data_IF_588250594741
#
_entry.id   IF_588250594741
#
_cell.length_a   1.000
_cell.length_b   1.000
_cell.length_c   1.000
_cell.angle_alpha   90.00
_cell.angle_beta   90.00
_cell.angle_gamma   90.00
#
_symmetry.space_group_name_H-M   'P 1'
#
loop_
_entity.id
_entity.type
_entity.pdbx_description
1 polymer ?
#
# COMPACT_ATOMS: atom_id res chain seq x y z
N UNK A 1 -12.81 17.86 5.73
CA UNK A 1 -12.32 17.98 4.88
C UNK A 1 -11.00 18.58 4.50
N UNK A 2 -9.74 18.05 4.47
CA UNK A 2 -8.86 18.76 4.03
C UNK A 2 -8.89 19.82 2.70
N UNK A 3 -8.13 20.81 3.22
CA UNK A 3 -8.58 21.76 2.22
C UNK A 3 -8.58 21.86 0.98
N UNK A 4 -8.20 20.96 0.03
CA UNK A 4 -8.85 20.41 -1.23
C UNK A 4 -10.05 20.11 -1.57
N UNK A 5 -10.91 19.69 -0.87
CA UNK A 5 -12.94 19.06 -0.56
C UNK A 5 -13.25 20.75 -1.10
N UNK A 6 -12.80 22.18 -0.07
CA UNK A 6 -13.86 23.11 -0.39
C UNK A 6 -13.48 23.61 -1.59
N UNK A 7 -12.28 23.67 -2.51
CA UNK A 7 -12.19 23.98 -4.31
C UNK A 7 -13.33 23.86 -5.24
N UNK A 8 -13.91 23.01 -5.02
CA UNK A 8 -15.35 23.10 -6.13
C UNK A 8 -14.97 22.54 -7.38
N UNK A 9 -13.22 22.32 -7.53
CA UNK A 9 -12.77 22.07 -8.76
C UNK A 9 -12.82 20.97 -9.45
N UNK A 10 -13.92 20.03 -10.11
CA UNK A 10 -13.65 19.09 -10.70
C UNK A 10 -12.80 18.68 -11.17
N UNK A 11 -12.26 19.38 -11.89
CA UNK A 11 -10.66 19.21 -12.92
C UNK A 11 -9.63 18.65 -11.99
N UNK A 12 -9.40 19.37 -10.87
CA UNK A 12 -8.33 19.50 -9.99
C UNK A 12 -8.60 17.83 -9.23
N UNK A 13 -9.85 17.93 -8.84
CA UNK A 13 -10.12 16.01 -8.24
C UNK A 13 -9.93 15.03 -9.13
N UNK A 14 -10.32 15.20 -10.31
CA UNK A 14 -10.09 14.62 -11.32
C UNK A 14 -8.37 13.86 -12.05
N UNK A 15 -7.59 14.96 -11.90
CA UNK A 15 -6.20 15.01 -12.22
C UNK A 15 -5.54 14.50 -11.24
N UNK A 16 -5.68 14.79 -9.76
CA UNK A 16 -4.96 14.13 -8.41
C UNK A 16 -5.49 12.43 -8.40
N UNK A 17 -6.60 12.24 -9.09
CA UNK A 17 -7.46 10.74 -8.90
C UNK A 17 -6.51 10.24 -9.92
N UNK A 18 -6.55 10.65 -11.25
CA UNK A 18 -5.85 10.21 -11.94
C UNK A 18 -4.09 9.67 -12.02
N UNK A 19 -3.52 10.70 -11.38
CA UNK A 19 -2.48 10.99 -10.71
C UNK A 19 -2.01 9.31 -10.04
N UNK A 20 -3.04 9.35 -8.79
CA UNK A 20 -3.19 8.17 -8.01
C UNK A 20 -3.30 6.63 -8.09
N UNK A 21 -3.79 6.60 -9.34
CA UNK A 21 -4.44 5.41 -10.20
C UNK A 21 -3.01 5.12 -11.27
N UNK A 22 -2.32 5.88 -11.59
CA UNK A 22 -1.49 5.66 -12.65
C UNK A 22 -0.35 4.92 -11.62
N UNK A 23 0.01 5.53 -10.09
CA UNK A 23 0.99 5.29 -9.53
C UNK A 23 0.80 3.18 -8.87
N UNK A 24 -0.64 3.20 -9.24
CA UNK A 24 -1.00 1.92 -8.60
C UNK A 24 -0.78 1.27 -9.56
N UNK A 25 -0.91 1.19 -10.84
CA UNK A 25 -0.82 0.61 -11.94
C UNK A 25 0.21 0.32 -12.41
N UNK A 26 1.66 1.46 -12.42
CA UNK A 26 2.84 1.41 -12.18
C UNK A 26 3.28 0.59 -11.08
N UNK A 27 3.10 0.65 -9.98
CA UNK A 27 3.18 -0.42 -8.80
C UNK A 27 3.42 -2.06 -9.19
N UNK A 28 2.15 -2.42 -9.60
CA UNK A 28 1.62 -3.70 -9.65
C UNK A 28 2.56 -4.11 -11.27
N UNK A 29 2.61 -3.66 -11.83
CA UNK A 29 3.75 -3.92 -13.00
C UNK A 29 5.15 -4.13 -12.97
N UNK A 30 5.20 -3.00 -11.69
CA UNK A 30 7.10 -3.39 -11.30
C UNK A 30 7.38 -4.81 -10.38
N UNK A 31 6.36 -5.10 -9.72
CA UNK A 31 6.15 -5.57 -8.42
C UNK A 31 7.32 -7.04 -8.58
N UNK A 32 6.94 -8.07 -9.93
CA UNK A 32 7.70 -9.33 -10.11
C UNK A 32 9.07 -9.10 -10.79
N UNK A 33 9.28 -7.86 -11.11
CA UNK A 33 10.89 -7.72 -11.60
C UNK A 33 11.54 -7.17 -10.14
N UNK A 34 11.01 -6.32 -9.32
CA UNK A 34 11.26 -6.07 -7.91
C UNK A 34 11.76 -7.23 -7.35
N UNK A 35 10.61 -8.00 -7.13
CA UNK A 35 11.14 -9.11 -6.43
C UNK A 35 12.11 -10.47 -6.68
N UNK A 36 12.14 -10.60 -7.93
CA UNK A 36 13.01 -10.88 -8.53
C UNK A 36 14.31 -10.27 -8.54
N UNK A 37 15.08 -9.04 -8.52
CA UNK A 37 15.88 -8.55 -8.24
C UNK A 37 15.89 -8.71 -6.90
N UNK A 38 14.87 -8.19 -5.51
CA UNK A 38 15.15 -8.77 -4.22
C UNK A 38 15.33 -10.20 -3.66
N UNK A 39 14.89 -10.95 -4.35
CA UNK A 39 14.87 -12.63 -3.67
C UNK A 39 15.30 -13.66 -5.00
N UNK A 40 15.74 -13.23 -6.07
CA UNK A 40 16.41 -13.79 -7.27
C UNK A 40 14.90 -15.03 -8.02
N UNK A 41 15.58 -15.21 -8.79
CA UNK A 41 14.66 -15.82 -10.32
C UNK A 41 13.77 -16.85 -9.66
N UNK A 42 13.88 -18.05 -8.94
CA UNK A 42 13.34 -19.62 -8.86
C UNK A 42 12.24 -19.05 -7.94
N UNK A 43 11.41 -18.67 -7.10
CA UNK A 43 10.66 -18.57 -5.80
C UNK A 43 9.91 -16.86 -6.50
N UNK A 44 9.97 -16.41 -7.39
CA UNK A 44 9.21 -14.91 -7.65
C UNK A 44 8.04 -15.10 -7.91
N UNK A 45 7.31 -16.57 -8.15
CA UNK A 45 5.75 -16.68 -8.36
C UNK A 45 4.74 -17.28 -6.80
N UNK A 46 5.91 -17.47 -6.21
CA UNK A 46 5.45 -18.16 -5.09
C UNK A 46 5.44 -17.10 -3.93
N UNK A 47 6.28 -16.08 -3.98
CA UNK A 47 6.19 -14.81 -3.52
C UNK A 47 5.44 -13.69 -3.64
N UNK A 48 5.69 -13.78 -4.53
CA UNK A 48 4.37 -12.97 -5.26
C UNK A 48 2.47 -13.31 -4.75
N UNK A 49 2.82 -14.78 -5.11
CA UNK A 49 1.39 -15.24 -4.54
C UNK A 49 0.99 -14.52 -3.05
N UNK A 50 2.23 -14.69 -2.19
CA UNK A 50 1.86 -14.78 -0.76
C UNK A 50 1.60 -12.77 -0.44
N UNK A 51 2.27 -11.63 -1.61
CA UNK A 51 2.46 -10.46 -1.50
C UNK A 51 0.69 -10.06 -2.27
N UNK A 52 0.30 -10.78 -3.23
CA UNK A 52 -1.01 -10.54 -3.09
C UNK A 52 -2.46 -11.44 -2.06
N UNK A 53 -1.71 -11.94 -1.30
CA UNK A 53 -2.48 -12.81 -0.04
C UNK A 53 -2.73 -11.52 0.60
N UNK A 54 -1.58 -11.11 1.14
CA UNK A 54 -1.76 -10.16 1.97
C UNK A 54 -2.06 -8.63 1.30
N UNK A 55 -1.89 -8.40 0.24
CA UNK A 55 -2.79 -7.03 0.09
C UNK A 55 -4.42 -7.30 0.02
N UNK A 56 -4.98 -8.72 -0.37
CA UNK A 56 -6.59 -8.78 -0.42
C UNK A 56 -6.98 -8.43 0.95
N UNK A 57 -5.54 -9.13 2.12
CA UNK A 57 -5.93 -8.94 3.72
C UNK A 57 -6.54 -7.56 3.67
N UNK A 58 -5.25 -6.80 3.23
CA UNK A 58 -5.39 -4.96 3.53
C UNK A 58 -6.67 -4.40 3.10
N UNK A 59 -7.38 -5.02 1.55
CA UNK A 59 -8.35 -4.71 1.10
C UNK A 59 -9.65 -4.87 1.93
N UNK A 60 -9.53 -5.79 2.81
CA UNK A 60 -10.63 -6.15 3.48
C UNK A 60 -10.68 -5.53 4.80
N UNK A 61 -9.10 -5.43 5.67
CA UNK A 61 -9.68 -4.59 6.76
C UNK A 61 -9.61 -3.35 7.22
N UNK A 62 -9.01 -2.84 5.64
CA UNK A 62 -9.29 -1.19 5.34
C UNK A 62 -10.79 -0.50 5.75
N UNK A 63 -11.78 -0.73 5.23
CA UNK A 63 -12.66 -0.36 5.03
C UNK A 63 -12.97 -1.06 6.66
N UNK A 64 -13.00 -2.25 7.00
CA UNK A 64 -13.24 -2.57 8.99
C UNK A 64 -12.38 -1.70 9.48
N UNK A 65 -11.54 -1.12 9.31
CA UNK A 65 -10.55 -0.32 10.35
C UNK A 65 -11.37 1.40 10.53
N UNK A 66 -11.65 1.75 9.09
CA UNK A 66 -12.20 2.90 9.03
C UNK A 66 -13.55 3.14 9.52
N UNK A 67 -14.31 1.98 9.44
CA UNK A 67 -15.44 2.49 10.06
C UNK A 67 -15.61 1.88 11.46
N UNK A 68 -14.70 1.52 11.97
CA UNK A 68 -14.74 1.03 13.27
C UNK A 68 -13.81 2.71 13.78
N UNK A 69 -13.33 2.89 13.53
CA UNK A 69 -12.74 4.36 14.00
C UNK A 69 -13.35 5.68 14.12
N UNK A 70 -14.21 5.55 12.22
CA UNK A 70 -14.96 6.61 12.78
C UNK A 70 -16.40 6.28 13.57
N UNK A 71 -16.76 5.33 13.54
CA UNK A 71 -17.91 4.50 14.38
C UNK A 71 -17.38 5.14 16.18
N UNK A 72 -16.26 4.37 16.81
CA UNK A 72 -15.71 4.91 18.14
C UNK A 72 -15.65 6.63 18.05
N UNK A 73 -15.86 7.02 17.38
CA UNK A 73 -15.77 8.87 17.18
C UNK A 73 -17.28 9.42 17.22
N UNK A 74 -17.79 8.97 16.13
CA UNK A 74 -19.48 9.15 16.68
C UNK A 74 -19.90 8.88 17.82
N UNK A 75 -19.86 7.48 18.57
CA UNK A 75 -20.27 7.23 19.66
C UNK A 75 -19.44 8.07 20.80
N UNK A 76 -18.26 8.72 20.61
CA UNK A 76 -17.66 9.28 21.78
C UNK A 76 -17.92 10.78 21.66
N UNK A 77 -19.09 11.26 20.77
CA UNK A 77 -20.26 12.35 20.43
C UNK A 77 -19.12 13.64 19.60
N UNK A 78 -18.42 13.17 18.89
CA UNK A 78 -17.93 14.10 17.96
C UNK A 78 -18.57 14.14 16.41
N UNK A 79 -18.40 15.14 16.20
CA UNK A 79 -19.60 15.49 14.68
C UNK A 79 -19.39 14.74 13.42
N UNK A 80 -20.21 13.91 13.07
CA UNK A 80 -19.50 13.31 12.31
C UNK A 80 -18.94 13.83 10.91
N UNK A 81 -18.82 15.05 10.48
CA UNK A 81 -17.83 15.74 9.82
C UNK A 81 -16.33 15.86 10.15
N UNK A 82 -16.18 15.85 11.53
CA UNK A 82 -14.89 16.20 12.13
C UNK A 82 -14.34 14.29 12.58
N UNK A 83 -15.16 13.44 12.30
CA UNK A 83 -14.83 11.88 12.59
C UNK A 83 -14.22 11.41 11.47
N UNK A 84 -14.45 12.28 10.00
CA UNK A 84 -14.13 11.73 8.47
C UNK A 84 -12.31 12.60 8.63
N UNK A 85 -12.18 13.91 9.60
CA UNK A 85 -10.78 14.18 9.06
C UNK A 85 -9.99 13.30 10.03
N UNK A 86 -10.39 13.12 11.59
CA UNK A 86 -9.57 12.08 12.12
C UNK A 86 -9.14 10.72 11.19
N UNK A 87 -10.03 10.35 10.82
CA UNK A 87 -10.21 9.00 9.95
C UNK A 87 -8.74 9.13 8.68
N UNK A 88 -8.81 10.19 8.09
CA UNK A 88 -7.86 10.06 6.99
C UNK A 88 -6.23 10.73 8.05
N UNK A 89 -6.72 11.15 8.88
CA UNK A 89 -4.75 11.65 9.68
C UNK A 89 -4.56 10.16 9.42
N UNK A 90 -5.33 9.13 10.11
CA UNK A 90 -4.62 8.14 10.82
C UNK A 90 -4.45 7.00 9.19
N UNK A 91 -5.32 7.10 8.38
CA UNK A 91 -4.79 6.49 6.92
C UNK A 91 -3.65 7.17 6.56
N UNK A 92 -3.56 8.71 6.65
CA UNK A 92 -1.48 9.19 6.04
C UNK A 92 -0.87 8.61 6.78
N UNK A 93 -1.21 8.40 8.32
CA UNK A 93 0.05 8.23 9.02
C UNK A 93 0.26 6.27 9.06
N UNK A 94 -0.71 5.49 8.34
CA UNK A 94 -0.30 4.18 7.79
C UNK A 94 0.43 4.02 6.71
N UNK A 95 0.05 5.31 5.67
CA UNK A 95 0.78 5.37 4.78
C UNK A 95 2.44 5.60 4.94
N UNK A 96 2.58 6.13 5.93
CA UNK A 96 4.11 6.88 6.32
C UNK A 96 4.63 5.61 6.73
N UNK A 97 4.20 5.07 7.80
CA UNK A 97 4.25 3.37 8.05
C UNK A 97 4.83 2.54 7.04
N UNK A 98 3.71 2.36 6.19
CA UNK A 98 4.38 1.42 5.07
C UNK A 98 5.31 2.17 3.82
N UNK A 99 5.63 3.50 3.75
CA UNK A 99 6.93 3.89 3.07
C UNK A 99 8.14 3.85 4.31
N UNK A 100 8.13 4.14 5.39
CA UNK A 100 9.46 3.48 6.15
C UNK A 100 9.45 1.92 6.06
N UNK A 101 8.82 1.72 6.51
CA UNK A 101 8.90 -0.01 6.42
C UNK A 101 9.58 -0.07 4.79
N UNK A 102 8.86 0.37 3.51
CA UNK A 102 9.75 -0.29 2.34
C UNK A 102 11.06 0.39 2.25
N UNK A 103 11.54 1.67 2.36
CA UNK A 103 12.80 2.18 2.80
C UNK A 103 13.89 1.35 3.21
N UNK A 104 12.91 0.71 4.67
CA UNK A 104 13.59 -0.33 5.20
C UNK A 104 14.35 -1.63 4.65
N UNK A 105 13.32 -1.82 3.40
CA UNK A 105 13.33 -3.05 2.98
C UNK A 105 14.96 -3.10 2.31
N UNK A 106 15.54 -4.41 2.64
CA UNK A 106 16.94 -4.17 1.81
C UNK A 106 17.14 -5.51 1.07
N UNK A 107 18.00 -5.69 0.02
CA UNK A 107 18.03 -6.92 -0.81
C UNK A 107 18.48 -8.02 0.11
N UNK A 108 17.56 -9.00 -0.18
CA UNK A 108 18.46 -10.38 0.70
C UNK A 108 20.17 -10.53 0.29
N UNK A 109 20.55 -11.05 1.53
CA UNK A 109 22.41 -11.08 1.37
C UNK A 109 21.97 -12.46 0.38
N UNK A 110 23.18 -11.63 -0.20
CA UNK A 110 23.84 -13.17 -1.49
C UNK A 110 24.17 -14.18 -1.26
N UNK A 111 24.57 -14.38 0.80
CA UNK A 111 24.28 -15.64 1.06
C UNK A 111 23.25 -16.68 0.75
N UNK A 112 21.93 -15.58 0.99
CA UNK A 112 20.76 -16.38 0.62
C UNK A 112 20.48 -16.73 -0.64
N UNK A 113 21.06 -16.30 -1.70
CA UNK A 113 20.95 -16.33 -3.42
C UNK A 113 21.55 -17.37 -3.42
N UNK A 114 20.78 -18.78 -3.92
CA UNK A 114 21.00 -19.88 -3.94
C UNK A 114 22.67 -19.73 -5.38
N UNK A 115 23.69 -20.66 -4.88
CA UNK A 115 24.17 -20.52 -6.25
C UNK A 115 24.31 -21.54 -7.51
N UNK A 116 23.84 -20.92 -8.54
CA UNK A 116 23.68 -21.49 -9.77
C UNK A 116 24.50 -22.92 -9.86
N UNK A 117 23.55 -23.93 -9.49
CA UNK A 117 24.18 -25.32 -9.68
C UNK A 117 24.17 -26.05 -11.59
N UNK A 118 25.89 -26.20 -11.45
CA UNK A 118 25.97 -26.10 -12.80
C UNK A 118 25.22 -27.02 -13.78
N UNK A 119 24.80 -26.33 -14.85
CA UNK A 119 23.47 -26.89 -15.89
C UNK A 119 24.49 -28.41 -16.06
N UNK A 120 24.27 -29.40 -15.77
CA UNK A 120 24.43 -31.21 -15.88
C UNK A 120 24.32 -31.19 -17.15
N UNK A 121 25.39 -31.06 -18.25
CA UNK A 121 24.94 -31.19 -19.72
C UNK A 121 24.48 -32.58 -19.91
#
# INVERSE_FOLDING_TARGET
VPWTGQTGSVFLFVLFYGIILSMYGGGFATIPAYLRDVFGVRYVGAIHGRLLTAWSVAGVLGPVLVNYIRQYQIDSGVAKADAYTVTMYIMAGLLVVGLLLNLMMRPVNARFHMKTEPAVA
#
